data_IF_748081405533
#
_entry.id   IF_748081405533
#
_cell.length_a   1.000
_cell.length_b   1.000
_cell.length_c   1.000
_cell.angle_alpha   90.00
_cell.angle_beta   90.00
_cell.angle_gamma   90.00
#
_symmetry.space_group_name_H-M   'P 1'
#
loop_
_entity.id
_entity.type
_entity.pdbx_description
1 polymer ?
#
# COMPACT_ATOMS: atom_id res chain seq x y z
N UNK A 1 31.91 3.36 -18.54
CA UNK A 1 30.95 3.66 -16.68
C UNK A 1 30.31 2.36 -16.95
N UNK A 2 30.51 1.48 -16.42
CA UNK A 2 30.33 0.17 -15.36
C UNK A 2 29.01 0.50 -15.03
N UNK A 3 28.11 -0.31 -15.23
CA UNK A 3 27.05 -0.96 -14.59
C UNK A 3 26.73 -1.24 -13.52
N UNK A 4 26.02 -0.20 -12.21
CA UNK A 4 26.11 -1.45 -10.97
C UNK A 4 26.00 -2.86 -11.28
N UNK A 5 26.30 -3.18 -10.49
CA UNK A 5 26.17 -5.17 -10.49
C UNK A 5 24.98 -5.61 -9.89
N UNK A 6 23.94 -6.26 -10.31
CA UNK A 6 22.58 -6.72 -9.94
C UNK A 6 23.21 -7.79 -8.62
N UNK A 7 22.69 -7.05 -7.12
CA UNK A 7 22.81 -7.51 -5.98
C UNK A 7 22.25 -8.22 -6.49
N UNK A 8 22.54 -9.84 -5.97
CA UNK A 8 21.52 -10.63 -5.52
C UNK A 8 20.48 -10.66 -4.17
N UNK A 9 19.09 -10.41 -4.39
CA UNK A 9 18.33 -10.31 -3.03
C UNK A 9 18.78 -10.43 -2.08
N UNK A 10 19.14 -11.75 -2.01
CA UNK A 10 19.42 -12.81 -0.63
C UNK A 10 21.05 -12.22 -0.13
N UNK A 11 22.04 -12.00 -0.96
CA UNK A 11 23.32 -10.86 -0.24
C UNK A 11 22.84 -10.08 0.20
N UNK A 12 22.15 -9.05 -0.82
CA UNK A 12 21.89 -7.19 -0.32
C UNK A 12 21.10 -7.47 0.94
N UNK A 13 20.09 -8.72 0.93
CA UNK A 13 19.35 -9.00 2.19
C UNK A 13 20.25 -9.16 3.54
N UNK A 14 21.46 -9.79 3.76
CA UNK A 14 22.17 -10.45 4.40
C UNK A 14 23.02 -9.05 4.79
N UNK A 15 23.53 -8.37 3.75
CA UNK A 15 24.28 -6.59 3.59
C UNK A 15 23.38 -5.78 4.40
N UNK A 16 22.39 -6.05 4.53
CA UNK A 16 21.42 -4.82 5.34
C UNK A 16 21.19 -5.74 6.84
N UNK A 17 21.01 -6.77 6.86
CA UNK A 17 21.18 -7.06 8.52
C UNK A 17 22.44 -6.84 9.21
N UNK A 18 23.52 -7.23 8.34
CA UNK A 18 24.68 -6.91 8.77
C UNK A 18 24.66 -5.28 9.44
N UNK A 19 24.51 -4.41 8.48
CA UNK A 19 24.37 -3.38 8.74
C UNK A 19 23.80 -2.35 9.79
N UNK A 20 22.43 -3.24 9.69
CA UNK A 20 21.11 -2.59 10.61
C UNK A 20 22.00 -3.35 12.16
N UNK A 21 22.71 -4.54 12.33
CA UNK A 21 23.47 -4.62 13.42
C UNK A 21 24.57 -3.96 13.98
N UNK A 22 24.99 -3.38 13.11
CA UNK A 22 26.20 -2.53 13.40
C UNK A 22 25.65 -1.34 13.86
N UNK A 23 24.64 -0.98 13.23
CA UNK A 23 24.29 0.44 13.52
C UNK A 23 23.48 0.42 14.45
N UNK A 24 22.67 -0.69 15.33
CA UNK A 24 22.02 -0.70 16.70
C UNK A 24 23.01 -0.40 17.71
N UNK A 25 23.99 -1.76 17.19
CA UNK A 25 25.25 -2.00 18.22
C UNK A 25 26.35 -0.50 18.54
N UNK A 26 26.45 0.30 17.56
CA UNK A 26 26.84 1.06 17.49
C UNK A 26 26.37 2.55 18.34
N UNK A 27 24.82 2.47 17.89
CA UNK A 27 23.81 3.42 18.65
C UNK A 27 23.65 3.65 19.93
N UNK A 28 23.34 2.42 20.26
CA UNK A 28 23.34 2.13 22.07
C UNK A 28 24.91 1.99 22.50
N UNK A 29 25.73 2.07 22.08
CA UNK A 29 27.41 2.27 22.60
C UNK A 29 27.42 1.95 23.94
N UNK A 30 27.24 0.96 24.34
CA UNK A 30 27.30 0.24 25.89
C UNK A 30 28.97 0.18 26.20
N UNK A 31 29.32 0.94 26.91
CA UNK A 31 30.79 1.13 27.44
C UNK A 31 31.07 -0.33 27.76
N UNK A 32 30.67 -1.48 27.97
CA UNK A 32 31.21 -2.84 28.86
C UNK A 32 30.89 -3.61 27.34
N UNK A 33 32.14 -4.31 27.00
CA UNK A 33 32.13 -4.86 25.97
C UNK A 33 31.41 -6.59 26.47
N UNK A 34 31.01 -6.91 27.29
CA UNK A 34 29.99 -8.02 27.53
C UNK A 34 28.94 -7.41 26.68
N UNK A 35 28.36 -6.40 27.19
CA UNK A 35 26.74 -6.00 27.39
C UNK A 35 26.58 -5.32 25.67
N UNK A 36 27.93 -5.13 25.10
CA UNK A 36 27.81 -4.91 24.11
C UNK A 36 27.99 -6.23 23.01
N UNK A 37 28.82 -7.54 23.59
CA UNK A 37 28.65 -8.97 22.41
C UNK A 37 26.83 -9.03 22.46
N UNK A 38 26.68 -9.03 24.50
CA UNK A 38 25.17 -9.56 24.59
C UNK A 38 24.41 -9.07 23.53
N UNK A 39 24.65 -7.84 23.36
CA UNK A 39 23.31 -6.77 22.34
C UNK A 39 23.07 -7.76 20.79
N UNK A 40 25.11 -7.32 20.11
CA UNK A 40 25.10 -8.18 19.17
C UNK A 40 24.34 -9.48 18.89
N UNK A 41 24.47 -10.67 19.91
CA UNK A 41 23.89 -11.79 19.48
C UNK A 41 22.72 -11.41 19.63
N UNK A 42 21.83 -10.96 20.70
CA UNK A 42 20.44 -11.11 20.95
C UNK A 42 20.08 -10.75 19.11
N UNK A 43 20.23 -9.78 18.61
CA UNK A 43 19.93 -8.83 17.59
C UNK A 43 19.66 -9.99 16.48
N UNK A 44 21.41 -10.71 16.31
CA UNK A 44 21.39 -11.83 15.21
C UNK A 44 20.87 -12.60 15.68
N UNK A 45 20.31 -13.44 16.93
CA UNK A 45 19.75 -14.67 16.96
C UNK A 45 19.06 -15.15 16.11
N UNK A 46 19.00 -16.64 15.64
CA UNK A 46 18.29 -17.07 14.31
C UNK A 46 17.04 -17.41 14.72
N UNK A 47 16.71 -17.77 16.00
CA UNK A 47 15.13 -17.56 16.41
C UNK A 47 14.31 -16.33 17.23
N UNK A 48 15.30 -16.13 18.02
CA UNK A 48 15.03 -14.75 18.79
C UNK A 48 14.76 -13.48 18.07
N UNK A 49 15.78 -12.70 17.70
CA UNK A 49 16.24 -12.06 17.08
C UNK A 49 15.64 -10.73 16.02
N UNK A 50 15.71 -9.77 15.26
CA UNK A 50 14.62 -9.27 15.16
C UNK A 50 14.58 -9.36 13.27
N UNK A 51 15.30 -10.52 13.04
CA UNK A 51 15.30 -10.42 11.47
C UNK A 51 14.40 -12.06 11.58
N UNK A 52 13.57 -11.84 10.29
CA UNK A 52 12.94 -13.41 10.19
C UNK A 52 13.16 -13.81 9.06
N UNK A 53 14.29 -13.26 8.13
CA UNK A 53 14.96 -13.39 6.86
C UNK A 53 13.76 -12.67 5.88
N UNK A 54 14.65 -13.44 4.42
CA UNK A 54 14.23 -12.38 3.23
C UNK A 54 12.38 -13.45 3.27
N UNK A 55 11.53 -12.58 2.86
CA UNK A 55 9.92 -13.13 2.81
C UNK A 55 10.02 -12.71 1.21
N UNK A 56 9.70 -13.68 0.01
CA UNK A 56 9.28 -13.99 -1.18
C UNK A 56 7.62 -13.32 -1.01
N UNK A 57 7.81 -12.52 -1.89
CA UNK A 57 6.10 -12.14 -2.21
C UNK A 57 5.71 -12.33 -3.16
N UNK A 58 5.48 -13.71 -4.18
CA UNK A 58 4.96 -13.64 -5.14
C UNK A 58 3.20 -13.68 -5.44
N UNK A 59 3.24 -12.69 -6.60
CA UNK A 59 1.58 -12.44 -6.29
C UNK A 59 1.31 -12.34 -7.92
N UNK A 60 0.16 -12.84 -8.40
CA UNK A 60 -0.55 -12.55 -9.87
C UNK A 60 -0.47 -10.99 -9.93
N UNK A 61 -0.59 -10.46 -11.18
CA UNK A 61 -0.98 -9.50 -11.61
C UNK A 61 -2.27 -9.17 -11.40
N UNK A 62 -2.96 -7.74 -11.33
CA UNK A 62 -4.31 -7.54 -10.95
C UNK A 62 -4.82 -7.04 -12.77
N UNK A 63 -5.66 -7.86 -12.79
CA UNK A 63 -6.34 -7.77 -14.32
C UNK A 63 -6.80 -6.21 -14.69
N UNK A 64 -6.39 -5.55 -15.54
CA UNK A 64 -6.64 -4.13 -15.98
C UNK A 64 -8.44 -4.66 -16.98
N UNK A 65 -9.15 -3.57 -17.07
CA UNK A 65 -10.02 -3.53 -18.02
C UNK A 65 -9.96 -3.43 -19.09
N UNK A 66 -10.34 -4.51 -20.14
CA UNK A 66 -10.42 -4.70 -21.19
C UNK A 66 -10.34 -3.68 -22.24
N UNK A 67 -10.07 -3.52 -23.69
CA UNK A 67 -10.08 -2.59 -24.08
C UNK A 67 -11.38 -1.51 -25.01
N UNK A 68 -12.00 -2.69 -24.71
CA UNK A 68 -13.90 -2.15 -24.93
C UNK A 68 -14.37 -1.84 -24.00
N UNK A 69 -14.10 -1.74 -22.52
CA UNK A 69 -14.53 -0.91 -21.39
C UNK A 69 -14.54 0.13 -21.48
N UNK A 70 -16.53 0.37 -21.09
CA UNK A 70 -16.86 1.90 -20.86
C UNK A 70 -17.02 1.87 -19.41
N UNK A 71 -16.94 3.55 -18.83
CA UNK A 71 -16.31 4.05 -17.56
C UNK A 71 -17.89 4.13 -17.29
N UNK A 72 -18.53 3.43 -16.08
CA UNK A 72 -19.87 3.87 -15.51
C UNK A 72 -20.02 5.35 -15.08
N UNK A 73 -18.49 6.26 -14.65
CA UNK A 73 -18.33 7.20 -14.30
C UNK A 73 -18.31 8.40 -15.63
N UNK A 74 -18.20 9.69 -15.19
CA UNK A 74 -18.36 11.02 -16.07
C UNK A 74 -16.97 11.51 -16.30
N UNK A 75 -16.50 11.52 -14.86
CA UNK A 75 -14.55 12.15 -14.60
C UNK A 75 -14.21 10.37 -13.75
N UNK A 76 -12.71 10.51 -14.50
CA UNK A 76 -11.72 9.87 -14.00
C UNK A 76 -10.35 10.75 -14.15
N UNK A 77 -9.04 10.08 -13.45
CA UNK A 77 -8.16 11.06 -13.57
C UNK A 77 -7.32 10.40 -14.84
N UNK A 78 -7.14 11.34 -16.09
CA UNK A 78 -5.98 10.80 -17.13
C UNK A 78 -4.88 9.96 -17.10
N UNK A 79 -5.52 9.03 -17.78
CA UNK A 79 -4.59 8.24 -18.20
C UNK A 79 -4.51 6.87 -16.75
N UNK A 80 -5.54 6.94 -16.04
CA UNK A 80 -5.79 5.79 -15.22
C UNK A 80 -6.65 5.11 -16.06
N UNK A 81 -6.26 3.38 -15.82
CA UNK A 81 -6.82 2.43 -16.23
C UNK A 81 -7.13 1.42 -15.04
N UNK A 82 -8.61 1.14 -15.17
CA UNK A 82 -8.97 0.67 -13.53
C UNK A 82 -8.54 -0.92 -13.70
N UNK A 83 -8.46 -1.79 -12.53
CA UNK A 83 -8.68 -3.18 -12.54
C UNK A 83 -10.07 -3.19 -12.46
N UNK A 84 -10.22 -5.11 -12.79
CA UNK A 84 -11.10 -5.42 -13.29
C UNK A 84 -12.02 -5.41 -11.95
N UNK A 85 -11.37 -5.40 -10.73
CA UNK A 85 -12.24 -5.19 -9.47
C UNK A 85 -12.27 -3.50 -9.10
N UNK A 86 -12.12 -2.89 -9.51
CA UNK A 86 -12.07 -1.32 -9.37
C UNK A 86 -13.34 -1.32 -9.98
N UNK A 87 -13.41 -1.22 -11.27
CA UNK A 87 -14.52 -1.19 -12.62
C UNK A 87 -15.90 -2.04 -12.18
N UNK A 88 -15.87 -2.92 -11.75
CA UNK A 88 -17.18 -3.01 -10.59
C UNK A 88 -17.45 -2.61 -9.75
N UNK A 89 -16.55 -1.80 -8.80
CA UNK A 89 -16.51 -1.41 -7.49
C UNK A 89 -17.33 -0.20 -8.38
N UNK A 90 -16.55 0.65 -9.47
CA UNK A 90 -17.38 1.92 -10.04
C UNK A 90 -18.55 1.62 -10.50
N UNK A 91 -19.00 0.19 -11.06
CA UNK A 91 -20.33 -0.14 -11.92
C UNK A 91 -21.46 0.07 -10.42
N UNK A 92 -20.81 -0.31 -8.89
CA UNK A 92 -21.82 -0.37 -7.82
C UNK A 92 -22.22 0.66 -7.35
N UNK A 93 -20.90 1.67 -7.11
CA UNK A 93 -20.80 3.18 -6.45
C UNK A 93 -21.28 4.35 -7.26
N UNK A 94 -21.41 3.92 -8.62
CA UNK A 94 -21.67 5.19 -9.76
C UNK A 94 -22.85 5.58 -8.69
N UNK A 95 -23.32 6.80 -8.98
CA UNK A 95 -24.29 7.76 -8.55
C UNK A 95 -25.09 8.71 -9.92
N UNK A 96 -24.85 8.22 -11.23
CA UNK A 96 -25.29 8.33 -12.19
C UNK A 96 -26.05 8.04 -12.61
N UNK A 97 -27.16 8.49 -12.86
CA UNK A 97 -28.19 7.50 -13.47
C UNK A 97 -29.00 6.34 -12.37
N UNK A 98 -27.95 6.20 -11.55
CA UNK A 98 -28.52 5.21 -10.32
C UNK A 98 -28.32 5.50 -8.68
N UNK A 99 -28.71 5.13 -7.78
CA UNK A 99 -28.28 5.37 -6.24
C UNK A 99 -27.41 4.38 -6.41
N UNK A 100 -26.08 4.75 -5.62
CA UNK A 100 -25.66 3.71 -5.31
C UNK A 100 -25.80 2.61 -4.57
N UNK A 101 -25.21 1.41 -4.71
CA UNK A 101 -24.99 0.19 -3.65
C UNK A 101 -24.22 0.11 -2.92
N UNK A 102 -24.31 -0.23 -1.95
CA UNK A 102 -23.49 -1.03 -0.58
C UNK A 102 -22.80 -2.32 -1.41
N UNK A 103 -20.93 -1.64 -1.13
CA UNK A 103 -20.03 -2.51 -1.46
C UNK A 103 -18.85 -2.86 -0.85
N UNK A 104 -18.50 -3.61 -0.65
CA UNK A 104 -17.12 -4.65 0.32
C UNK A 104 -16.16 -4.84 -1.07
N UNK A 105 -15.01 -4.20 -0.32
CA UNK A 105 -13.57 -4.67 -1.65
C UNK A 105 -12.94 -5.55 -0.78
N UNK A 106 -13.03 -7.01 -1.77
CA UNK A 106 -12.10 -7.74 -0.81
C UNK A 106 -11.24 -8.04 -1.46
N UNK A 107 -10.08 -6.93 -1.29
CA UNK A 107 -9.06 -7.69 -2.09
C UNK A 107 -7.71 -7.86 -1.40
N UNK A 108 -6.11 -8.11 -1.95
CA UNK A 108 -4.93 -8.08 -1.08
C UNK A 108 -3.95 -6.44 -1.21
N UNK A 109 -3.00 -6.29 -0.15
CA UNK A 109 -2.77 -4.94 -0.05
C UNK A 109 -2.13 -4.53 -1.27
N UNK A 110 -2.40 -2.90 -1.76
CA UNK A 110 -1.69 -2.36 -3.03
C UNK A 110 -2.22 -2.93 -4.28
N UNK A 111 -3.59 -3.87 -3.90
CA UNK A 111 -4.46 -3.67 -5.31
C UNK A 111 -5.50 -2.42 -5.67
N UNK A 112 -4.97 -1.45 -5.07
CA UNK A 112 -5.86 0.22 -5.64
C UNK A 112 -7.23 0.15 -5.16
N UNK A 113 -7.59 -0.30 -3.50
CA UNK A 113 -9.11 -0.40 -2.19
C UNK A 113 -9.10 1.12 -2.66
N UNK A 114 -8.13 2.32 -2.59
CA UNK A 114 -8.54 3.70 -2.15
C UNK A 114 -9.43 3.97 -3.36
N UNK A 115 -8.32 3.50 -4.57
CA UNK A 115 -9.40 4.05 -6.09
C UNK A 115 -10.65 3.30 -6.11
N UNK A 116 -11.20 2.12 -5.63
CA UNK A 116 -12.34 1.70 -6.11
C UNK A 116 -13.29 2.61 -5.36
N UNK A 117 -13.26 3.29 -4.30
CA UNK A 117 -14.27 4.10 -3.79
C UNK A 117 -14.28 5.51 -4.08
N UNK A 118 -12.94 5.99 -4.05
CA UNK A 118 -12.48 7.30 -4.06
C UNK A 118 -12.96 8.53 -5.34
N UNK A 119 -12.51 7.25 -6.74
CA UNK A 119 -12.80 7.71 -8.25
C UNK A 119 -14.03 7.52 -7.96
N UNK A 120 -15.12 7.07 -7.96
CA UNK A 120 -16.70 7.06 -7.55
C UNK A 120 -17.05 8.34 -6.70
N UNK A 121 -16.72 8.68 -5.55
CA UNK A 121 -16.34 9.44 -4.66
C UNK A 121 -16.22 10.70 -5.45
N UNK A 122 -15.06 11.03 -6.12
CA UNK A 122 -15.05 12.04 -6.83
C UNK A 122 -15.82 12.49 -8.38
N UNK A 123 -16.32 11.77 -8.71
CA UNK A 123 -17.07 11.86 -9.74
C UNK A 123 -18.15 12.37 -9.01
N UNK A 124 -18.76 11.87 -8.31
CA UNK A 124 -19.90 12.41 -7.65
C UNK A 124 -20.24 13.54 -6.95
N UNK A 125 -18.81 14.10 -6.54
CA UNK A 125 -18.46 15.68 -5.65
C UNK A 125 -18.22 16.52 -6.92
N UNK A 126 -17.80 15.93 -8.00
CA UNK A 126 -17.89 17.08 -9.33
C UNK A 126 -19.37 17.54 -10.01
N UNK A 127 -19.92 15.83 -10.37
CA UNK A 127 -21.21 16.16 -10.63
C UNK A 127 -22.28 16.93 -9.56
N UNK A 128 -22.68 16.98 -8.52
CA UNK A 128 -22.41 17.23 -7.03
C UNK A 128 -22.65 18.93 -7.31
N UNK A 129 -21.45 19.47 -7.93
CA UNK A 129 -20.69 20.93 -7.61
C UNK A 129 -21.30 21.71 -8.79
N UNK A 130 -21.34 20.54 -9.73
CA UNK A 130 -21.60 21.36 -11.13
C UNK A 130 -23.31 21.26 -11.25
N UNK A 131 -23.94 21.11 -10.30
CA UNK A 131 -25.33 21.33 -9.45
C UNK A 131 -25.51 22.69 -8.98
N UNK A 132 -24.72 23.26 -8.59
CA UNK A 132 -24.58 23.82 -7.41
C UNK A 132 -24.99 23.40 -5.40
N UNK A 133 -24.68 21.91 -6.08
CA UNK A 133 -24.59 21.00 -4.41
C UNK A 133 -23.69 21.83 -3.26
N UNK A 134 -24.26 22.83 -2.30
CA UNK A 134 -23.44 22.91 -1.01
C UNK A 134 -23.47 21.76 -0.09
N UNK A 135 -22.38 22.08 0.63
CA UNK A 135 -21.82 21.45 2.02
C UNK A 135 -21.34 19.71 1.64
N UNK A 136 -21.52 19.04 2.77
CA UNK A 136 -20.35 17.52 2.78
C UNK A 136 -21.13 16.70 1.35
N UNK A 137 -20.87 15.93 1.01
CA UNK A 137 -20.57 15.11 -0.20
C UNK A 137 -20.59 13.79 0.10
N UNK A 138 -19.70 13.35 0.89
CA UNK A 138 -19.20 12.41 1.21
C UNK A 138 -18.37 12.26 2.78
N UNK A 139 -18.32 10.92 3.87
CA UNK A 139 -17.54 10.76 4.64
C UNK A 139 -16.57 9.59 4.50
N UNK A 140 -15.46 9.62 4.75
CA UNK A 140 -14.12 8.69 4.28
C UNK A 140 -14.35 8.42 6.18
N UNK A 141 -14.23 7.08 6.61
CA UNK A 141 -13.83 6.80 7.86
C UNK A 141 -12.79 6.14 7.71
N UNK A 142 -11.46 6.41 8.20
CA UNK A 142 -10.88 5.49 8.01
C UNK A 142 -9.98 5.22 9.67
N UNK A 143 -10.45 4.09 10.14
CA UNK A 143 -9.33 3.65 11.28
C UNK A 143 -8.48 3.69 11.50
N UNK A 144 -8.12 4.91 12.17
CA UNK A 144 -6.47 4.69 12.55
C UNK A 144 -5.91 4.07 13.46
N UNK A 145 -4.77 3.21 13.46
CA UNK A 145 -3.90 2.73 14.60
C UNK A 145 -3.58 4.58 15.04
N UNK A 146 -4.29 4.51 16.34
CA UNK A 146 -3.68 5.53 16.99
C UNK A 146 -2.78 4.10 17.84
N UNK A 147 -1.44 4.73 17.25
CA UNK A 147 0.12 3.99 18.08
C UNK A 147 0.19 5.40 18.81
N UNK A 148 -0.33 5.68 20.26
CA UNK A 148 0.23 6.45 20.80
C UNK A 148 0.66 5.51 21.59
N UNK A 149 1.82 5.55 21.28
CA UNK A 149 2.51 4.81 22.58
C UNK A 149 2.92 5.75 23.61
#
# INVERSE_FOLDING_TARGET
>A
MTAPNPSLPSLLALETQDSIVEYLSTTFALSDPEAQQALRAFLADPQTGIFRGPYLKIRTPYQPVGTGWVSPLEWMPRGFRPFQHQAEAFRRLSTNGTAAKPTIVTTGTGSGKTESFLVPLLDHCRRAAARGGKGIKAIILYPMNALVT
#
